data_IF_610125244773
#
_entry.id   IF_610125244773
#
_cell.length_a   1.000
_cell.length_b   1.000
_cell.length_c   1.000
_cell.angle_alpha   90.00
_cell.angle_beta   90.00
_cell.angle_gamma   90.00
#
_symmetry.space_group_name_H-M   'P 1'
#
loop_
_entity.id
_entity.type
_entity.pdbx_description
1 polymer ?
#
# COMPACT_ATOMS: atom_id res chain seq x y z
N UNK A 1 -21.12 8.32 4.62
CA UNK A 1 -21.38 9.51 3.79
C UNK A 1 -22.73 9.76 3.87
N UNK A 2 -23.21 10.28 4.99
CA UNK A 2 -24.79 10.66 5.06
C UNK A 2 -25.09 11.63 4.59
N UNK A 3 -24.23 12.66 4.93
CA UNK A 3 -24.95 13.82 4.62
C UNK A 3 -24.73 14.25 2.91
N UNK A 4 -23.61 13.65 2.60
CA UNK A 4 -23.47 13.26 1.00
C UNK A 4 -24.43 12.65 0.32
N UNK A 5 -25.47 11.71 0.95
CA UNK A 5 -26.34 11.37 0.28
C UNK A 5 -27.23 12.27 0.16
N UNK A 6 -27.87 12.30 1.55
CA UNK A 6 -29.08 13.34 1.83
C UNK A 6 -29.13 14.92 1.22
N UNK A 7 -27.67 15.34 0.85
CA UNK A 7 -27.70 16.11 -0.27
C UNK A 7 -28.37 15.91 -1.53
N UNK A 8 -27.95 14.88 -2.11
CA UNK A 8 -28.57 14.27 -3.65
C UNK A 8 -29.58 13.35 -3.39
N UNK A 9 -30.38 13.68 -2.81
CA UNK A 9 -31.33 12.42 -2.99
C UNK A 9 -32.89 12.50 -4.02
N UNK A 10 -32.88 14.02 -3.97
CA UNK A 10 -33.99 14.00 -5.18
C UNK A 10 -33.46 13.95 -6.56
N UNK A 11 -31.70 13.97 -6.71
CA UNK A 11 -30.73 14.27 -8.16
C UNK A 11 -30.65 13.08 -8.88
N UNK A 12 -30.56 11.87 -7.69
CA UNK A 12 -29.97 10.55 -8.10
C UNK A 12 -30.85 9.38 -7.74
N UNK A 13 -31.39 8.10 -8.80
CA UNK A 13 -32.07 7.07 -8.12
C UNK A 13 -31.80 6.64 -6.60
N UNK A 14 -32.39 6.13 -5.94
CA UNK A 14 -32.53 6.25 -4.30
C UNK A 14 -31.51 5.03 -4.15
N UNK A 15 -31.45 3.93 -5.51
CA UNK A 15 -30.53 2.47 -4.90
C UNK A 15 -29.36 3.00 -5.24
N UNK A 16 -28.77 4.11 -6.20
CA UNK A 16 -27.71 4.79 -6.18
C UNK A 16 -27.16 5.20 -4.91
N UNK A 17 -28.07 6.39 -4.44
CA UNK A 17 -28.12 7.59 -3.12
C UNK A 17 -27.85 6.46 -2.01
N UNK A 18 -28.25 5.29 -1.76
CA UNK A 18 -28.39 4.41 -0.52
C UNK A 18 -27.42 3.40 -0.92
N UNK A 19 -26.86 2.65 -2.20
CA UNK A 19 -26.17 2.15 -2.56
C UNK A 19 -24.71 1.51 -1.11
N UNK A 20 -25.07 0.17 -0.85
CA UNK A 20 -23.74 0.33 0.18
C UNK A 20 -22.62 0.23 -0.23
N UNK A 21 -21.08 0.64 1.05
CA UNK A 21 -20.47 0.90 0.46
C UNK A 21 -19.40 -1.19 0.26
N UNK A 22 -18.86 -1.30 -1.27
CA UNK A 22 -18.77 -2.18 -1.65
C UNK A 22 -17.00 -1.92 -1.99
N UNK A 23 -16.01 -3.13 -1.48
CA UNK A 23 -14.53 -2.43 -1.55
C UNK A 23 -14.41 -2.72 -3.34
N UNK A 24 -13.32 -2.09 -3.43
CA UNK A 24 -13.09 -1.39 -4.94
C UNK A 24 -12.89 -2.89 -5.28
N UNK A 25 -12.18 -3.75 -5.30
CA UNK A 25 -11.99 -5.15 -5.58
C UNK A 25 -13.12 -5.99 -5.86
N UNK A 26 -13.75 -5.91 -5.21
CA UNK A 26 -15.27 -6.84 -5.37
C UNK A 26 -15.42 -6.19 -6.68
N UNK A 27 -16.13 -5.08 -6.16
CA UNK A 27 -17.16 -4.19 -7.27
C UNK A 27 -16.54 -4.23 -8.62
N UNK A 28 -15.06 -4.70 -8.80
CA UNK A 28 -14.50 -4.38 -9.88
C UNK A 28 -14.40 -5.93 -10.55
N UNK A 29 -14.16 -6.73 -10.11
CA UNK A 29 -13.81 -8.36 -9.64
C UNK A 29 -12.40 -8.08 -9.81
N UNK A 30 -11.56 -7.86 -9.83
CA UNK A 30 -9.85 -7.06 -9.29
C UNK A 30 -9.49 -8.61 -8.72
N UNK A 31 -10.77 -8.64 -7.63
CA UNK A 31 -10.14 -10.20 -6.72
C UNK A 31 -9.40 -10.92 -7.32
N UNK A 32 -9.75 -11.42 -8.99
CA UNK A 32 -8.71 -12.53 -9.34
C UNK A 32 -7.30 -11.88 -9.40
N UNK A 33 -7.11 -10.53 -9.77
CA UNK A 33 -5.78 -10.71 -10.04
C UNK A 33 -4.79 -10.98 -8.79
N UNK A 34 -5.42 -11.29 -7.51
CA UNK A 34 -4.80 -12.11 -6.43
C UNK A 34 -4.10 -12.81 -6.66
N UNK A 35 -5.22 -14.23 -7.21
CA UNK A 35 -4.46 -15.28 -7.92
C UNK A 35 -3.61 -15.33 -8.59
N UNK A 36 -3.56 -14.29 -10.17
CA UNK A 36 -2.61 -14.58 -10.99
C UNK A 36 -1.53 -14.24 -10.76
N UNK A 37 -1.40 -13.13 -9.53
CA UNK A 37 -0.16 -12.43 -9.05
C UNK A 37 0.52 -13.68 -8.21
N UNK A 38 -0.12 -14.70 -7.21
CA UNK A 38 0.52 -15.45 -6.78
C UNK A 38 0.71 -16.40 -7.65
N UNK A 39 0.21 -16.62 -8.76
CA UNK A 39 0.50 -17.64 -9.60
C UNK A 39 1.78 -17.46 -10.92
N UNK A 40 2.04 -16.13 -10.93
CA UNK A 40 3.23 -15.28 -11.53
C UNK A 40 4.15 -15.67 -10.51
N UNK A 41 4.61 -15.71 -9.79
CA UNK A 41 5.55 -15.84 -8.48
C UNK A 41 5.42 -16.91 -8.26
N UNK A 42 7.21 -17.89 -8.36
CA UNK A 42 7.02 -19.55 -7.46
C UNK A 42 7.65 -19.21 -6.04
N UNK A 43 7.58 -20.66 -5.52
CA UNK A 43 7.53 -20.49 -3.96
C UNK A 43 8.51 -19.94 -4.04
N UNK A 44 9.58 -21.06 -4.65
CA UNK A 44 11.39 -20.82 -4.74
C UNK A 44 11.85 -19.60 -5.28
N UNK A 45 11.24 -18.43 -5.87
CA UNK A 45 11.61 -17.26 -6.23
C UNK A 45 11.27 -16.44 -5.06
N UNK A 46 10.01 -16.67 -4.46
CA UNK A 46 9.80 -16.08 -3.36
C UNK A 46 10.47 -16.29 -2.10
N UNK A 47 10.96 -17.31 -1.96
CA UNK A 47 11.87 -17.69 -0.93
C UNK A 47 13.12 -17.10 -1.15
N UNK A 48 14.02 -16.91 -2.18
CA UNK A 48 15.19 -16.80 -2.55
C UNK A 48 14.84 -15.31 -2.01
N UNK A 49 14.17 -14.62 -2.59
CA UNK A 49 14.33 -13.12 -2.60
C UNK A 49 14.10 -12.95 -1.44
N UNK A 50 13.49 -13.32 -0.55
CA UNK A 50 13.59 -13.03 1.13
C UNK A 50 14.71 -12.94 1.60
N UNK A 51 15.71 -13.64 1.07
CA UNK A 51 16.94 -13.96 1.42
C UNK A 51 17.96 -12.91 1.31
N UNK A 52 17.64 -12.61 -0.09
CA UNK A 52 18.92 -11.93 -1.39
C UNK A 52 18.48 -10.42 -0.67
N UNK A 53 17.60 -10.00 -0.41
CA UNK A 53 16.48 -8.30 -0.65
C UNK A 53 16.67 -8.25 1.20
N UNK A 54 16.62 -6.88 1.17
CA UNK A 54 16.50 -6.38 2.45
C UNK A 54 15.58 -5.50 2.57
N UNK A 55 14.35 -6.42 1.86
CA UNK A 55 12.47 -5.70 2.15
C UNK A 55 11.89 -7.16 2.85
N UNK A 56 11.16 -6.65 3.93
CA UNK A 56 10.22 -8.06 4.34
C UNK A 56 8.93 -7.62 3.74
N UNK A 57 8.50 -8.92 2.54
CA UNK A 57 8.15 -9.20 2.22
C UNK A 57 6.44 -9.45 2.99
N UNK A 58 5.44 -8.99 2.43
CA UNK A 58 4.18 -9.29 3.06
C UNK A 58 3.70 -10.64 2.58
N UNK A 59 3.34 -10.87 1.10
CA UNK A 59 3.40 -11.86 0.52
C UNK A 59 3.71 -11.91 -0.88
N UNK A 60 3.77 -12.86 -2.03
CA UNK A 60 3.73 -12.42 -3.39
C UNK A 60 3.67 -11.82 -4.30
N UNK A 61 2.51 -11.40 -3.92
CA UNK A 61 1.82 -10.00 -4.48
C UNK A 61 2.73 -8.47 -4.40
N UNK A 62 3.09 -8.33 -3.18
CA UNK A 62 3.89 -7.72 -2.44
C UNK A 62 5.08 -7.53 -3.31
N UNK A 63 6.03 -8.87 -3.13
CA UNK A 63 6.91 -8.95 -3.56
C UNK A 63 6.81 -8.23 -5.47
N UNK A 64 6.21 -8.99 -6.23
CA UNK A 64 5.79 -8.64 -7.67
C UNK A 64 5.61 -6.90 -7.53
N UNK A 65 4.95 -6.56 -6.84
CA UNK A 65 5.13 -5.17 -7.24
C UNK A 65 6.35 -4.31 -6.84
N UNK A 66 6.94 -5.05 -6.20
CA UNK A 66 8.16 -4.39 -5.47
C UNK A 66 9.28 -4.44 -7.17
N UNK A 67 9.22 -5.81 -7.55
CA UNK A 67 9.78 -6.18 -8.68
C UNK A 67 9.98 -5.14 -9.70
N UNK A 68 8.78 -4.73 -9.83
CA UNK A 68 8.24 -3.59 -11.13
C UNK A 68 8.85 -2.19 -10.29
N UNK A 69 8.45 -2.14 -9.48
CA UNK A 69 8.89 -0.65 -8.55
C UNK A 69 10.87 -0.60 -8.67
N UNK A 70 11.03 -1.42 -8.50
CA UNK A 70 12.74 -1.69 -8.48
C UNK A 70 13.20 -1.32 -9.75
N UNK A 71 12.62 -2.30 -11.13
CA UNK A 71 12.88 -2.12 -12.26
C UNK A 71 12.69 -0.70 -12.94
N UNK A 72 11.38 0.15 -12.81
CA UNK A 72 11.25 1.01 -13.10
C UNK A 72 11.60 2.49 -12.50
N UNK A 73 11.50 2.48 -11.10
CA UNK A 73 11.76 3.50 -10.17
C UNK A 73 13.01 3.11 -9.79
N UNK A 74 13.55 2.09 -9.56
CA UNK A 74 15.02 1.83 -8.75
C UNK A 74 14.78 1.36 -7.20
N UNK A 75 15.85 1.38 -6.60
CA UNK A 75 16.15 1.63 -5.06
C UNK A 75 15.16 2.74 -4.34
N UNK A 76 15.21 1.46 -2.77
CA UNK A 76 13.94 2.12 -1.99
C UNK A 76 15.22 3.18 -0.81
N UNK A 77 15.06 4.57 -0.97
CA UNK A 77 15.56 5.22 0.21
C UNK A 77 15.60 5.21 1.67
N UNK A 78 16.47 4.37 2.23
CA UNK A 78 16.09 4.13 4.03
C UNK A 78 16.33 5.28 4.53
N UNK A 79 15.23 5.47 5.75
CA UNK A 79 15.09 6.49 6.39
C UNK A 79 16.57 7.15 7.11
N UNK A 80 16.85 8.23 7.32
CA UNK A 80 18.39 8.96 7.61
C UNK A 80 18.16 9.58 8.56
N UNK A 81 18.43 9.83 9.83
CA UNK A 81 18.18 10.66 10.62
C UNK A 81 18.70 12.66 10.62
N UNK A 82 19.06 12.37 9.36
CA UNK A 82 19.36 13.90 8.61
C UNK A 82 17.65 13.94 7.56
N UNK A 83 17.24 13.39 7.16
CA UNK A 83 15.77 13.15 6.29
C UNK A 83 15.27 13.96 6.58
N UNK A 84 14.50 15.00 5.55
CA UNK A 84 12.90 15.96 5.61
C UNK A 84 12.18 14.58 6.42
N UNK A 85 11.68 15.44 7.55
CA UNK A 85 10.41 14.72 8.66
C UNK A 85 9.92 14.04 6.74
N UNK A 86 9.12 13.24 6.60
CA UNK A 86 7.59 13.16 5.91
C UNK A 86 6.28 13.71 5.78
N UNK A 87 6.52 14.06 6.99
CA UNK A 87 5.24 15.02 7.56
C UNK A 87 5.21 16.20 7.34
N UNK A 88 6.27 17.06 7.26
CA UNK A 88 6.65 18.49 6.98
C UNK A 88 7.58 18.92 6.30
N UNK A 89 8.50 18.03 5.20
CA UNK A 89 9.36 18.39 4.43
C UNK A 89 10.44 19.08 5.29
N UNK A 90 10.50 19.53 6.73
CA UNK A 90 11.30 19.98 7.00
C UNK A 90 11.95 19.37 8.24
N UNK A 91 13.35 19.49 8.42
CA UNK A 91 14.09 18.56 9.13
C UNK A 91 14.88 18.34 11.09
N UNK A 92 13.08 17.99 11.25
CA UNK A 92 13.23 18.40 12.72
C UNK A 92 12.24 17.40 13.03
N UNK A 93 12.99 16.14 13.47
CA UNK A 93 11.83 14.86 14.19
C UNK A 93 12.94 13.68 13.62
N UNK A 94 12.51 12.74 14.56
CA UNK A 94 13.18 10.92 14.83
C UNK A 94 12.26 10.73 13.45
N UNK A 95 12.58 10.26 11.79
CA UNK A 95 12.00 9.33 11.27
C UNK A 95 11.93 8.35 11.08
N UNK A 96 10.73 7.47 12.00
CA UNK A 96 10.65 6.30 12.16
C UNK A 96 10.59 5.30 10.84
N UNK A 97 11.79 4.26 11.08
CA UNK A 97 11.83 3.72 9.56
C UNK A 97 10.69 2.53 9.31
N UNK A 98 9.55 2.28 8.00
CA UNK A 98 9.28 1.76 8.01
C UNK A 98 9.82 -0.22 7.90
N UNK A 99 8.91 -0.94 8.78
CA UNK A 99 9.50 -2.40 9.11
C UNK A 99 9.78 -3.23 8.09
N UNK A 100 9.06 -2.88 6.87
CA UNK A 100 9.04 -3.21 5.54
C UNK A 100 10.46 -2.98 4.75
N UNK A 101 10.09 -1.71 4.06
CA UNK A 101 11.10 -1.30 3.19
C UNK A 101 12.31 -0.58 3.90
N UNK A 102 12.24 -0.19 4.81
CA UNK A 102 13.05 0.55 5.63
C UNK A 102 13.04 2.21 5.54
N UNK A 103 12.12 2.09 4.87
CA UNK A 103 11.80 3.89 3.81
C UNK A 103 11.37 4.84 5.18
N UNK A 104 10.99 6.03 5.15
CA UNK A 104 10.69 7.01 6.28
C UNK A 104 9.30 6.80 6.33
N UNK A 105 9.05 5.97 7.29
CA UNK A 105 7.32 6.12 7.54
C UNK A 105 6.16 7.64 7.97
N UNK A 106 4.82 7.24 7.65
CA UNK A 106 4.21 8.38 8.33
C UNK A 106 3.63 7.81 9.31
N UNK A 107 2.78 7.97 9.84
CA UNK A 107 2.17 7.93 11.09
C UNK A 107 1.69 6.68 11.09
N UNK A 108 0.38 6.22 10.03
CA UNK A 108 0.10 4.99 9.73
C UNK A 108 0.37 3.98 9.14
N UNK A 109 0.55 4.76 8.42
CA UNK A 109 1.11 3.71 6.61
C UNK A 109 2.47 4.05 5.99
N UNK A 110 3.31 3.22 5.64
CA UNK A 110 4.66 3.57 4.48
C UNK A 110 3.73 3.68 3.27
N UNK A 111 4.69 5.24 3.00
CA UNK A 111 4.14 5.82 1.65
C UNK A 111 4.88 5.39 0.34
N UNK A 112 5.76 4.60 0.59
CA UNK A 112 6.85 4.01 0.07
C UNK A 112 6.14 2.49 -0.47
N UNK A 113 6.19 1.52 0.15
CA UNK A 113 5.62 0.50 0.35
C UNK A 113 3.99 -0.15 0.94
N UNK A 114 3.63 0.72 1.02
CA UNK A 114 1.96 0.53 1.49
C UNK A 114 2.06 -0.03 2.97
N UNK A 115 3.00 -0.68 3.91
CA UNK A 115 2.92 -1.45 4.73
C UNK A 115 1.94 -0.31 6.11
N UNK A 116 1.35 -0.85 6.71
CA UNK A 116 -0.08 0.00 7.82
C UNK A 116 0.23 -0.79 8.97
N UNK A 117 0.82 0.17 10.14
CA UNK A 117 0.31 -0.77 11.48
C UNK A 117 -1.17 -1.18 11.54
N UNK A 118 -1.65 -2.24 12.09
CA UNK A 118 -2.73 -2.66 12.63
C UNK A 118 -3.46 -1.31 13.88
N UNK A 119 -4.79 -0.94 13.36
CA UNK A 119 -5.28 -0.16 13.83
C UNK A 119 -5.78 -1.19 15.12
N UNK A 120 -4.90 -0.02 16.25
CA UNK A 120 -5.54 -1.00 17.52
C UNK A 120 -6.84 -0.26 17.72
#
# INVERSE_FOLDING_TARGET
KYILRKSFEGLIPPEIVWRRKEPIEYGSGSTKLHEILNNMVTDEEFQSARKEVDIKFINKEHFFYWRIYNEVVGEILKASPSAPSPFTGEGWGEVKSCPCCGAGMGTYHCRTCGFSRPML
#
